data_IF_154735090756
#
_entry.id   IF_154735090756
#
_cell.length_a   1.000
_cell.length_b   1.000
_cell.length_c   1.000
_cell.angle_alpha   90.00
_cell.angle_beta   90.00
_cell.angle_gamma   90.00
#
_symmetry.space_group_name_H-M   'P 1'
#
loop_
_entity.id
_entity.type
_entity.pdbx_description
1 polymer ?
#
# COMPACT_ATOMS: atom_id res chain seq x y z
N UNK A 1 32.11 -22.61 1.71
CA UNK A 1 31.69 -23.05 2.63
C UNK A 1 32.06 -22.48 4.04
N UNK A 2 32.54 -21.15 3.74
CA UNK A 2 32.52 -20.03 4.87
C UNK A 2 31.22 -18.96 5.53
N UNK A 3 30.37 -18.94 4.50
CA UNK A 3 29.34 -17.86 5.08
C UNK A 3 27.99 -18.51 5.41
N UNK A 4 27.96 -20.14 5.83
CA UNK A 4 27.11 -20.55 6.75
C UNK A 4 27.43 -20.26 8.43
N UNK A 5 28.19 -20.08 8.62
CA UNK A 5 29.17 -20.60 9.91
C UNK A 5 29.09 -19.08 10.85
N UNK A 6 28.72 -17.79 9.63
CA UNK A 6 28.54 -16.10 10.26
C UNK A 6 27.07 -15.72 10.41
N UNK A 7 26.26 -16.52 9.81
CA UNK A 7 24.53 -16.86 9.84
C UNK A 7 23.99 -17.18 11.21
N UNK A 8 24.58 -17.72 11.71
CA UNK A 8 24.40 -18.82 12.81
C UNK A 8 25.19 -17.74 14.16
N UNK A 9 26.35 -17.20 14.00
CA UNK A 9 26.38 -16.39 14.87
C UNK A 9 25.78 -14.68 15.26
N UNK A 10 25.54 -14.73 13.83
CA UNK A 10 24.70 -13.13 13.62
C UNK A 10 23.09 -13.19 14.63
N UNK A 11 22.41 -14.67 14.41
CA UNK A 11 21.26 -14.98 14.82
C UNK A 11 21.27 -14.77 16.33
N UNK A 12 22.56 -15.92 16.67
CA UNK A 12 22.50 -15.15 18.77
C UNK A 12 22.57 -14.13 18.92
N UNK A 13 23.21 -13.39 18.76
CA UNK A 13 23.46 -11.91 18.64
C UNK A 13 22.31 -10.83 18.59
N UNK A 14 21.05 -11.38 18.31
CA UNK A 14 20.14 -10.51 18.01
C UNK A 14 18.90 -11.80 18.93
N UNK A 15 19.13 -12.56 19.50
CA UNK A 15 18.27 -13.34 20.14
C UNK A 15 18.00 -12.43 21.92
N UNK A 16 16.59 -12.12 21.41
CA UNK A 16 16.14 -11.79 22.56
C UNK A 16 16.75 -12.40 24.33
N UNK A 17 17.09 -11.16 24.62
CA UNK A 17 17.84 -12.34 26.34
C UNK A 17 16.32 -12.33 26.86
N UNK A 18 16.99 -13.11 28.43
CA UNK A 18 15.57 -14.07 29.39
C UNK A 18 14.50 -12.07 29.56
N UNK A 19 15.55 -10.99 30.03
CA UNK A 19 14.93 -9.59 30.40
C UNK A 19 14.03 -9.32 29.52
N UNK A 20 14.65 -9.36 28.02
CA UNK A 20 13.57 -9.11 26.77
C UNK A 20 12.78 -9.91 26.55
N UNK A 21 12.57 -11.14 26.60
CA UNK A 21 11.24 -12.46 26.31
C UNK A 21 10.22 -12.32 27.70
N UNK A 22 11.49 -12.03 28.96
CA UNK A 22 10.20 -11.57 29.85
C UNK A 22 9.06 -10.70 29.41
N UNK A 23 9.84 -9.58 29.51
CA UNK A 23 9.16 -8.54 28.61
C UNK A 23 8.24 -8.71 28.11
N UNK A 24 8.57 -8.89 26.77
CA UNK A 24 7.57 -9.49 25.77
C UNK A 24 6.80 -10.80 26.01
N UNK A 25 7.09 -11.42 26.95
CA UNK A 25 5.76 -12.26 27.29
C UNK A 25 5.24 -11.95 28.27
N UNK A 26 5.41 -10.76 28.94
CA UNK A 26 4.14 -9.47 29.64
C UNK A 26 3.69 -9.08 28.67
N UNK A 27 3.94 -8.89 27.70
CA UNK A 27 3.40 -7.84 26.09
C UNK A 27 2.67 -8.86 25.20
N UNK A 28 2.82 -9.77 25.07
CA UNK A 28 2.29 -10.94 24.85
C UNK A 28 2.81 -12.38 24.90
N UNK A 29 1.81 -12.94 25.67
CA UNK A 29 2.64 -14.65 26.40
C UNK A 29 3.03 -15.35 24.94
N UNK A 30 2.38 -14.99 23.76
CA UNK A 30 2.97 -16.27 22.35
C UNK A 30 4.02 -15.40 22.19
N UNK A 31 4.27 -14.40 22.12
CA UNK A 31 6.09 -14.30 21.59
C UNK A 31 7.27 -15.18 22.20
N UNK A 32 6.92 -15.56 23.55
CA UNK A 32 7.83 -16.44 24.18
C UNK A 32 7.74 -18.09 24.24
N UNK A 33 6.75 -18.53 23.42
CA UNK A 33 6.05 -19.94 23.11
C UNK A 33 6.62 -20.78 22.12
N UNK A 34 7.42 -19.99 21.05
CA UNK A 34 8.18 -20.11 19.91
C UNK A 34 6.88 -19.99 18.55
N UNK A 35 5.77 -19.37 19.05
CA UNK A 35 4.98 -18.90 18.16
C UNK A 35 5.54 -18.45 16.82
N UNK A 36 5.33 -18.48 15.55
CA UNK A 36 5.94 -18.03 14.17
C UNK A 36 5.29 -17.06 13.67
N UNK A 37 3.92 -17.74 13.76
CA UNK A 37 2.37 -17.16 13.02
C UNK A 37 2.64 -15.78 13.05
N UNK A 38 2.64 -15.08 12.40
CA UNK A 38 2.49 -12.95 12.53
C UNK A 38 1.81 -12.97 12.99
N UNK A 39 0.21 -13.62 12.41
CA UNK A 39 -0.67 -13.64 12.97
C UNK A 39 -1.34 -13.52 14.04
N UNK A 40 -0.89 -14.49 14.63
CA UNK A 40 -1.32 -14.78 16.03
C UNK A 40 -0.49 -13.88 17.03
N UNK A 41 0.62 -13.07 16.83
CA UNK A 41 1.07 -12.13 17.17
C UNK A 41 0.10 -10.46 17.25
N UNK A 42 -0.26 -10.71 15.85
CA UNK A 42 -0.66 -9.29 15.89
C UNK A 42 -2.28 -9.64 16.39
N UNK A 43 -3.07 -10.64 16.36
CA UNK A 43 -3.98 -10.72 17.41
C UNK A 43 -4.11 -10.80 18.72
N UNK A 44 -2.77 -11.23 19.40
CA UNK A 44 -2.56 -11.29 20.93
C UNK A 44 -2.35 -9.54 21.42
N UNK A 45 -2.36 -8.34 20.35
CA UNK A 45 -1.93 -6.64 20.25
C UNK A 45 -3.42 -6.18 20.45
N UNK A 46 -4.79 -7.33 20.51
CA UNK A 46 -6.08 -6.45 19.96
C UNK A 46 -6.31 -6.42 21.83
N UNK A 47 -7.27 -5.07 22.12
CA UNK A 47 -7.49 -4.93 23.16
C UNK A 47 -6.04 -4.07 23.97
N UNK A 48 -5.09 -4.47 23.86
CA UNK A 48 -3.92 -3.92 24.66
C UNK A 48 -3.19 -3.01 24.40
N UNK A 49 -3.40 -2.96 22.57
CA UNK A 49 -2.07 -2.07 22.63
C UNK A 49 -3.17 -1.71 20.41
N UNK A 50 -4.27 -2.24 19.93
CA UNK A 50 -4.59 -2.28 18.92
C UNK A 50 -6.32 -2.19 19.01
N UNK A 51 -6.98 -1.79 18.40
CA UNK A 51 -8.34 -2.21 18.40
C UNK A 51 -8.57 -3.12 17.06
N UNK A 52 -9.55 -4.31 17.88
CA UNK A 52 -10.54 -4.74 16.50
C UNK A 52 -10.16 -4.34 15.19
N UNK A 53 -10.34 -3.21 14.88
CA UNK A 53 -10.87 -2.20 14.14
C UNK A 53 -9.38 -1.87 13.64
N UNK A 54 -8.25 -1.44 13.82
CA UNK A 54 -7.12 -1.33 13.54
C UNK A 54 -6.25 -2.73 12.83
N UNK A 55 -6.91 -3.87 13.95
CA UNK A 55 -5.95 -5.18 13.10
C UNK A 55 -6.96 -5.50 11.91
N UNK A 56 -8.32 -5.31 11.62
CA UNK A 56 -9.04 -5.77 10.30
C UNK A 56 -8.20 -4.82 9.31
N UNK A 57 -8.29 -3.43 9.97
CA UNK A 57 -7.30 -2.65 8.14
C UNK A 57 -5.62 -2.99 8.25
N UNK A 58 -4.90 -3.33 9.21
CA UNK A 58 -3.67 -4.28 9.23
C UNK A 58 -3.58 -5.77 8.27
N UNK A 59 -4.68 -6.41 8.37
CA UNK A 59 -5.44 -7.42 7.64
C UNK A 59 -5.13 -7.00 6.47
N UNK A 60 -5.87 -6.13 5.79
CA UNK A 60 -5.96 -5.89 4.88
C UNK A 60 -5.52 -5.24 3.58
N UNK A 61 -4.58 -4.47 4.92
CA UNK A 61 -3.40 -3.62 4.16
C UNK A 61 -2.19 -4.87 3.52
N UNK A 62 -2.29 -5.61 4.65
CA UNK A 62 -1.40 -6.84 4.08
C UNK A 62 -1.57 -7.35 2.89
N UNK A 63 -2.68 -7.70 2.75
CA UNK A 63 -3.52 -8.40 1.53
C UNK A 63 -3.34 -7.54 0.26
N UNK A 64 -3.30 -6.66 0.68
CA UNK A 64 -3.10 -5.83 -1.10
C UNK A 64 -1.44 -5.42 -0.88
N UNK A 65 -1.01 -5.00 -0.41
CA UNK A 65 0.43 -5.49 -0.21
C UNK A 65 0.90 -6.59 -0.69
N UNK A 66 0.33 -7.60 -0.74
CA UNK A 66 0.39 -8.78 -1.54
C UNK A 66 -0.27 -8.94 -2.87
N UNK A 67 -0.97 -8.20 -3.51
CA UNK A 67 -1.30 -8.10 -4.63
C UNK A 67 -0.81 -6.86 -5.22
N UNK A 68 -0.15 -5.74 -4.74
CA UNK A 68 0.71 -5.22 -5.43
C UNK A 68 2.15 -6.11 -5.80
N UNK A 69 2.89 -6.81 -4.92
CA UNK A 69 3.75 -7.77 -5.10
C UNK A 69 3.57 -8.77 -6.40
N UNK A 70 2.29 -9.42 -6.06
CA UNK A 70 1.80 -10.39 -7.39
C UNK A 70 1.75 -9.99 -8.70
N UNK A 71 1.50 -8.71 -8.56
CA UNK A 71 1.22 -7.94 -9.90
C UNK A 71 2.84 -7.05 -10.41
N UNK A 72 3.44 -6.85 -9.95
CA UNK A 72 4.84 -6.45 -10.18
C UNK A 72 5.58 -7.64 -10.33
N UNK A 73 5.62 -8.75 -9.69
CA UNK A 73 6.20 -10.36 -10.64
C UNK A 73 5.73 -10.45 -11.99
N UNK A 74 4.65 -10.33 -12.51
CA UNK A 74 3.84 -10.66 -13.91
C UNK A 74 3.76 -9.32 -14.74
N UNK A 75 4.08 -8.13 -14.57
CA UNK A 75 4.15 -6.63 -14.68
C UNK A 75 5.58 -6.28 -15.11
N UNK A 76 5.95 -6.24 -16.46
CA UNK A 76 7.62 -5.76 -15.54
C UNK A 76 7.76 -4.55 -15.96
N UNK A 77 8.78 -4.16 -15.09
CA UNK A 77 9.59 -3.04 -14.48
C UNK A 77 8.78 -1.94 -13.83
N UNK A 78 7.47 -2.67 -12.84
CA UNK A 78 6.62 -2.09 -12.33
C UNK A 78 6.43 -2.12 -11.23
N UNK A 79 6.38 -0.98 -10.14
CA UNK A 79 5.83 -1.25 -8.72
C UNK A 79 4.09 -0.50 -8.84
N UNK A 80 3.81 -0.88 -7.77
CA UNK A 80 2.46 -1.15 -7.83
C UNK A 80 2.20 -0.37 -6.28
N UNK A 81 0.73 -0.14 -6.27
CA UNK A 81 0.72 0.76 -5.43
C UNK A 81 -1.05 0.78 -5.99
N UNK A 82 -1.85 0.90 -4.43
CA UNK A 82 -3.45 1.24 -4.02
C UNK A 82 -3.52 2.43 -3.33
N UNK A 83 -3.95 3.29 -3.70
CA UNK A 83 -4.74 4.44 -3.28
C UNK A 83 -6.02 4.18 -3.72
N UNK A 84 -6.76 4.92 -2.04
CA UNK A 84 -7.79 5.35 -1.49
C UNK A 84 -8.48 6.74 -1.98
N UNK A 85 -9.70 6.85 -2.25
CA UNK A 85 -9.95 7.75 -2.53
C UNK A 85 -11.37 8.40 -1.82
N UNK A 86 -10.73 9.46 -0.87
CA UNK A 86 -12.45 9.97 0.04
C UNK A 86 -13.09 11.31 -1.04
N UNK A 87 -13.71 11.15 -1.52
CA UNK A 87 -14.53 11.51 -2.66
C UNK A 87 -14.92 13.10 -1.98
N UNK A 88 -16.02 12.95 -0.53
CA UNK A 88 -16.24 13.82 0.59
C UNK A 88 -14.84 15.00 0.36
N UNK A 89 -13.96 14.76 0.46
CA UNK A 89 -12.77 15.44 0.78
C UNK A 89 -11.68 16.04 -0.16
N UNK A 90 -11.83 15.24 -1.01
CA UNK A 90 -11.15 15.20 -2.76
C UNK A 90 -9.75 14.89 -2.11
N UNK A 91 -9.12 14.02 -0.92
CA UNK A 91 -8.11 13.70 -0.52
C UNK A 91 -8.05 12.05 -1.17
N UNK A 92 -6.66 12.27 -1.08
CA UNK A 92 -6.17 10.45 -1.39
C UNK A 92 -5.16 10.06 -0.34
N UNK A 93 -5.28 8.28 0.31
CA UNK A 93 -4.78 7.84 1.29
C UNK A 93 -4.33 7.19 0.61
N UNK A 94 -3.26 6.36 1.31
CA UNK A 94 -2.26 5.03 1.03
C UNK A 94 -2.76 3.95 1.34
N UNK A 95 -2.91 2.97 0.50
CA UNK A 95 -3.75 1.94 0.42
C UNK A 95 -2.25 0.70 0.85
N UNK A 96 -1.74 0.59 -0.33
CA UNK A 96 -0.70 -0.54 -0.29
C UNK A 96 0.73 -0.16 -1.41
N UNK A 97 1.72 -0.21 -0.71
CA UNK A 97 3.36 -0.03 -2.19
C UNK A 97 4.21 -0.56 -1.47
N UNK A 98 4.41 -2.24 -1.69
CA UNK A 98 5.68 -3.20 -1.20
C UNK A 98 7.02 -2.21 -1.44
N UNK A 99 7.05 -1.85 -2.89
CA UNK A 99 8.16 -1.61 -3.55
C UNK A 99 9.01 -0.25 -4.01
N UNK A 100 7.94 0.60 -2.89
CA UNK A 100 7.95 2.67 -3.30
C UNK A 100 8.26 2.69 -2.32
N UNK A 101 9.24 3.78 -2.05
CA UNK A 101 10.20 4.25 -1.17
C UNK A 101 9.23 4.84 0.06
N UNK A 102 9.32 4.19 1.11
CA UNK A 102 7.99 5.13 2.18
C UNK A 102 8.06 6.83 1.85
N UNK A 103 8.98 7.50 1.65
CA UNK A 103 9.19 8.96 2.01
C UNK A 103 7.92 9.48 0.42
N UNK A 104 7.77 8.87 -0.68
CA UNK A 104 6.59 8.73 -1.43
C UNK A 104 5.28 9.34 -1.52
N UNK A 105 4.63 8.64 0.31
CA UNK A 105 3.93 8.61 0.49
C UNK A 105 3.39 9.95 1.17
N UNK A 106 4.65 10.41 1.63
CA UNK A 106 4.57 11.88 2.75
C UNK A 106 3.96 12.46 1.40
N UNK A 107 4.54 12.50 0.45
CA UNK A 107 4.28 13.70 -0.61
C UNK A 107 2.68 13.90 -1.03
N UNK A 108 2.14 12.52 -0.16
CA UNK A 108 0.49 12.33 -0.71
C UNK A 108 -0.23 13.56 0.38
N UNK A 109 0.25 13.45 1.77
CA UNK A 109 -0.15 14.83 3.08
C UNK A 109 -0.12 15.79 2.36
N UNK A 110 1.15 15.93 1.78
CA UNK A 110 1.20 17.50 0.68
C UNK A 110 0.39 17.69 -0.50
N UNK A 111 -0.04 16.82 -0.88
CA UNK A 111 -0.97 16.79 -2.13
C UNK A 111 -2.22 17.10 -1.34
N UNK A 112 -3.09 16.23 -0.54
CA UNK A 112 -3.91 16.68 0.36
C UNK A 112 -4.16 18.03 1.27
N UNK A 113 -3.32 18.50 1.24
CA UNK A 113 -3.13 19.76 2.36
C UNK A 113 -3.23 20.88 1.21
N UNK A 114 -3.21 20.79 0.26
CA UNK A 114 -2.93 21.66 -1.21
C UNK A 114 -4.04 21.31 -1.86
N UNK A 115 -4.70 20.30 -1.68
CA UNK A 115 -6.48 19.99 -2.25
C UNK A 115 -5.86 19.94 -3.69
N UNK A 116 -4.44 19.27 -4.42
CA UNK A 116 -4.00 19.37 -5.94
C UNK A 116 -4.21 18.08 -6.14
N UNK A 117 -5.29 16.55 -5.76
CA UNK A 117 -5.20 15.49 -5.73
C UNK A 117 -5.92 15.23 -7.44
N UNK A 118 -6.75 16.39 -7.59
CA UNK A 118 -7.23 16.69 -9.36
C UNK A 118 -5.95 16.61 -10.45
N UNK A 119 -5.07 17.09 -10.28
CA UNK A 119 -3.56 17.19 -11.23
C UNK A 119 -2.74 15.96 -10.79
N UNK A 120 -2.84 15.07 -10.13
CA UNK A 120 -2.37 13.92 -10.06
C UNK A 120 -2.68 12.61 -10.99
N UNK A 121 -1.89 11.48 -11.30
CA UNK A 121 -2.41 11.12 -12.85
C UNK A 121 -3.68 9.82 -11.65
N UNK A 122 -3.39 10.07 -10.87
CA UNK A 122 -4.79 9.21 -9.87
C UNK A 122 -5.55 9.82 -10.05
N UNK A 123 -5.87 11.18 -9.65
CA UNK A 123 -6.98 11.91 -9.83
C UNK A 123 -7.23 12.34 -10.85
N UNK A 124 -6.90 12.27 -12.12
CA UNK A 124 -7.12 12.51 -13.55
C UNK A 124 -7.72 11.05 -13.90
N UNK A 125 -7.44 9.69 -13.67
CA UNK A 125 -8.09 8.52 -13.80
C UNK A 125 -9.07 8.87 -12.12
N UNK A 126 -9.59 9.38 -11.43
CA UNK A 126 -10.78 9.17 -11.01
C UNK A 126 -11.69 10.31 -12.02
N UNK A 127 -11.32 11.43 -12.51
CA UNK A 127 -12.15 12.36 -13.00
C UNK A 127 -12.66 11.59 -14.18
N UNK A 128 -11.66 11.05 -15.15
CA UNK A 128 -12.00 10.25 -16.33
C UNK A 128 -12.72 9.04 -16.04
N UNK A 129 -12.77 8.31 -14.88
CA UNK A 129 -13.55 7.50 -14.67
C UNK A 129 -13.02 6.11 -15.50
N UNK A 130 -11.58 6.65 -16.15
CA UNK A 130 -10.86 5.37 -17.22
C UNK A 130 -9.47 5.30 -16.50
N UNK A 131 -8.96 4.45 -17.60
CA UNK A 131 -7.36 4.39 -17.66
C UNK A 131 -6.73 5.82 -17.85
N UNK A 132 -5.67 5.70 -17.42
CA UNK A 132 -4.88 7.58 -17.69
C UNK A 132 -3.23 6.73 -17.58
N UNK A 133 -2.65 7.28 -18.75
CA UNK A 133 -1.07 6.76 -18.81
C UNK A 133 -0.55 7.99 -19.30
N UNK A 134 0.86 8.47 -18.20
CA UNK A 134 1.45 9.42 -18.85
C UNK A 134 3.29 8.47 -19.67
N UNK A 135 3.55 8.94 -20.26
CA UNK A 135 5.26 8.58 -21.14
C UNK A 135 5.97 9.32 -20.75
N UNK A 136 5.91 10.69 -20.20
CA UNK A 136 6.52 11.54 -19.17
C UNK A 136 6.69 12.11 -18.38
N UNK A 137 7.31 12.17 -17.65
CA UNK A 137 7.49 13.01 -16.20
C UNK A 137 7.36 14.78 -16.68
N UNK A 138 7.17 14.95 -17.77
CA UNK A 138 7.12 16.75 -18.12
C UNK A 138 5.46 16.75 -18.01
N UNK A 139 5.20 15.65 -18.09
CA UNK A 139 3.35 16.02 -18.18
C UNK A 139 2.70 16.25 -17.08
N UNK A 140 3.56 15.76 -15.82
CA UNK A 140 3.51 15.66 -14.34
C UNK A 140 3.88 16.77 -13.59
N UNK A 141 3.14 17.48 -13.14
CA UNK A 141 3.85 19.02 -12.33
C UNK A 141 4.36 18.65 -10.94
N UNK A 142 3.40 17.88 -9.97
CA UNK A 142 3.71 18.03 -9.12
C UNK A 142 4.57 16.64 -8.39
N UNK A 143 4.75 15.57 -9.20
CA UNK A 143 5.11 14.16 -9.17
C UNK A 143 6.64 14.21 -9.66
N UNK A 144 6.62 15.26 -10.14
CA UNK A 144 7.81 15.22 -11.18
C UNK A 144 9.02 14.61 -10.54
N UNK A 145 9.64 15.74 -9.57
CA UNK A 145 10.68 15.84 -8.96
C UNK A 145 10.96 13.93 -7.59
N UNK A 146 9.80 13.66 -7.43
CA UNK A 146 9.73 12.54 -6.74
C UNK A 146 9.79 11.33 -7.60
N UNK A 147 9.05 11.26 -9.05
CA UNK A 147 9.54 10.20 -9.86
C UNK A 147 10.55 10.35 -9.97
N UNK A 148 11.40 11.21 -10.66
CA UNK A 148 12.85 11.50 -11.03
C UNK A 148 13.89 10.90 -9.52
N UNK A 149 13.54 11.06 -8.70
CA UNK A 149 14.14 10.70 -7.36
C UNK A 149 14.14 9.68 -7.09
N UNK A 150 13.42 8.84 -7.10
CA UNK A 150 12.48 7.32 -7.25
C UNK A 150 13.12 6.47 -8.44
N UNK A 151 13.45 7.42 -9.41
CA UNK A 151 13.72 5.89 -10.75
C UNK A 151 12.69 6.07 -11.53
N UNK A 152 11.60 6.60 -11.89
CA UNK A 152 10.22 6.12 -12.59
C UNK A 152 10.21 7.20 -13.31
N UNK A 153 10.22 6.42 -14.77
CA UNK A 153 10.07 7.06 -16.23
C UNK A 153 8.58 7.40 -16.97
N UNK A 154 7.46 6.26 -16.50
CA UNK A 154 6.00 6.12 -16.67
C UNK A 154 5.38 6.13 -15.80
N UNK A 155 3.80 6.65 -15.42
CA UNK A 155 3.07 6.29 -15.02
C UNK A 155 1.59 5.94 -15.25
N UNK A 156 0.85 5.02 -14.92
CA UNK A 156 0.01 4.61 -15.22
C UNK A 156 -1.31 4.42 -14.24
N UNK A 157 -2.50 4.85 -13.93
CA UNK A 157 -3.91 4.42 -13.01
C UNK A 157 -5.05 4.18 -13.47
N UNK A 158 -5.48 3.17 -12.60
CA UNK A 158 -7.24 2.63 -13.10
C UNK A 158 -7.76 2.99 -11.90
N UNK A 159 -8.98 3.45 -12.11
CA UNK A 159 -9.90 3.20 -11.30
C UNK A 159 -10.14 2.30 -10.71
N UNK A 160 -10.68 2.06 -9.42
CA UNK A 160 -11.36 0.65 -8.89
C UNK A 160 -12.70 1.25 -8.16
N UNK A 161 -13.58 0.30 -8.16
CA UNK A 161 -15.02 1.13 -7.90
C UNK A 161 -15.66 -0.04 -6.33
N UNK A 162 -16.62 0.59 -5.99
CA UNK A 162 -18.09 0.34 -4.81
C UNK A 162 -18.88 0.05 -5.19
N UNK A 163 -19.40 -0.59 -5.84
CA UNK A 163 -20.90 -0.20 -6.91
C UNK A 163 -20.34 0.43 -8.36
N UNK A 164 -21.21 1.73 -8.12
CA UNK A 164 -20.99 2.78 -9.19
C UNK A 164 -19.96 3.93 -8.77
N UNK A 165 -19.63 4.12 -7.43
CA UNK A 165 -18.89 4.93 -6.44
C UNK A 165 -16.93 4.17 -6.87
N UNK A 166 -16.23 5.54 -7.00
CA UNK A 166 -14.95 5.29 -7.51
C UNK A 166 -14.45 5.67 -5.72
N UNK A 167 -13.64 4.43 -5.37
CA UNK A 167 -13.18 4.38 -3.74
C UNK A 167 -11.72 4.76 -4.12
N UNK A 168 -11.18 4.60 -5.20
CA UNK A 168 -9.44 4.79 -5.48
C UNK A 168 -9.03 4.35 -6.46
N UNK A 169 -7.99 4.19 -6.38
CA UNK A 169 -7.12 4.21 -8.06
C UNK A 169 -5.91 2.69 -7.93
N UNK A 170 -5.95 1.95 -8.39
CA UNK A 170 -4.46 1.42 -8.87
C UNK A 170 -3.52 2.27 -9.49
N UNK A 171 -2.55 2.41 -9.11
CA UNK A 171 -1.44 2.80 -10.04
C UNK A 171 -0.20 2.31 -9.94
N UNK A 172 0.63 2.18 -11.49
CA UNK A 172 1.84 1.64 -11.74
C UNK A 172 3.20 2.61 -11.86
N UNK A 173 3.86 2.42 -11.13
CA UNK A 173 5.42 3.17 -11.61
C UNK A 173 6.05 2.53 -12.41
N UNK A 174 6.90 2.69 -13.04
CA UNK A 174 7.77 2.14 -14.19
C UNK A 174 8.98 3.03 -14.27
N UNK A 175 10.24 1.79 -14.32
CA UNK A 175 11.36 2.01 -14.20
C UNK A 175 12.05 2.57 -15.37
N UNK A 176 10.89 1.89 -16.71
CA UNK A 176 10.68 2.25 -18.01
C UNK A 176 9.93 3.17 -18.95
N UNK A 177 9.93 4.22 -19.71
CA UNK A 177 8.98 4.19 -20.34
C UNK A 177 8.18 3.35 -21.14
N UNK A 178 7.17 2.99 -20.95
CA UNK A 178 6.63 1.49 -21.46
C UNK A 178 5.23 1.67 -21.23
N UNK A 179 3.85 1.75 -21.93
CA UNK A 179 2.01 1.69 -22.17
C UNK A 179 2.27 0.76 -21.80
N UNK A 180 1.07 0.13 -20.48
CA UNK A 180 1.19 -1.06 -20.64
C UNK A 180 0.02 -1.66 -21.89
N UNK A 181 -0.20 -3.48 -21.72
CA UNK A 181 -0.84 -3.95 -23.22
C UNK A 181 -2.50 -3.86 -22.72
N UNK A 182 -3.39 -3.92 -23.23
CA UNK A 182 -5.01 -4.16 -23.12
C UNK A 182 -4.86 -5.48 -22.00
N UNK A 183 -4.23 -6.34 -21.93
CA UNK A 183 -4.09 -7.90 -21.43
C UNK A 183 -3.75 -7.55 -20.34
N UNK A 184 -2.58 -6.91 -19.93
CA UNK A 184 -1.92 -6.18 -18.54
C UNK A 184 -3.15 -5.40 -17.68
N UNK A 185 -3.70 -4.13 -18.65
CA UNK A 185 -4.68 -3.65 -18.23
C UNK A 185 -5.64 -4.69 -17.83
N UNK A 186 -6.45 -5.47 -18.37
CA UNK A 186 -7.37 -6.27 -17.93
C UNK A 186 -7.00 -7.36 -16.68
N UNK A 187 -5.73 -7.53 -16.99
CA UNK A 187 -4.71 -8.76 -15.56
C UNK A 187 -5.27 -7.79 -14.49
N UNK A 188 -5.11 -6.11 -14.56
CA UNK A 188 -5.22 -5.08 -12.96
C UNK A 188 -6.61 -5.65 -12.94
N UNK A 189 -7.37 -5.03 -13.59
CA UNK A 189 -8.42 -4.84 -13.21
C UNK A 189 -9.26 -6.24 -12.69
N UNK A 190 -8.87 -7.55 -12.96
CA UNK A 190 -9.62 -8.46 -12.47
C UNK A 190 -9.24 -9.09 -10.91
N UNK A 191 -7.58 -8.80 -11.01
CA UNK A 191 -7.20 -9.33 -9.60
C UNK A 191 -7.31 -8.00 -8.66
N UNK A 192 -7.88 -6.60 -9.05
CA UNK A 192 -7.93 -6.01 -7.88
C UNK A 192 -9.48 -6.48 -8.00
N UNK A 193 -10.28 -6.78 -8.41
CA UNK A 193 -11.85 -7.28 -8.43
C UNK A 193 -11.99 -8.33 -7.26
N UNK A 194 -10.53 -9.27 -7.89
CA UNK A 194 -10.92 -10.18 -6.35
C UNK A 194 -10.18 -9.79 -5.25
N UNK A 195 -9.96 -8.74 -5.12
CA UNK A 195 -9.41 -8.22 -3.25
C UNK A 195 -10.74 -7.26 -2.91
N UNK A 196 -11.93 -7.16 -3.52
CA UNK A 196 -12.63 -6.24 -3.55
C UNK A 196 -13.45 -6.06 -1.64
N UNK A 197 -13.14 -7.71 -1.26
CA UNK A 197 -13.19 -7.56 0.12
C UNK A 197 -12.73 -6.61 0.96
N UNK A 198 -10.95 -6.71 1.09
CA UNK A 198 -9.97 -6.21 1.63
C UNK A 198 -10.39 -4.68 1.69
N UNK A 199 -10.42 -3.87 -0.20
CA UNK A 199 -10.89 -2.84 -0.30
C UNK A 199 -11.86 -2.05 0.51
N UNK A 200 -13.05 -3.11 0.41
CA UNK A 200 -14.00 -2.05 0.92
C UNK A 200 -13.90 -2.83 2.69
N UNK A 201 -13.60 -3.00 3.41
CA UNK A 201 -12.97 -3.05 5.10
C UNK A 201 -12.56 -1.66 4.53
N UNK A 202 -11.27 -1.13 4.26
CA UNK A 202 -10.58 -0.03 4.34
C UNK A 202 -11.13 1.00 3.86
N UNK A 203 -12.16 1.28 2.81
CA UNK A 203 -12.99 2.00 2.23
C UNK A 203 -14.03 2.52 3.45
N UNK A 204 -14.56 1.48 3.86
CA UNK A 204 -16.01 1.88 5.02
C UNK A 204 -15.93 2.66 6.53
N UNK A 205 -13.86 2.62 6.71
CA UNK A 205 -13.14 3.00 7.83
C UNK A 205 -12.65 4.25 7.50
N UNK A 206 -12.51 4.56 6.28
CA UNK A 206 -11.71 5.97 5.82
C UNK A 206 -13.46 7.19 6.07
N UNK A 207 -15.07 6.43 5.32
CA UNK A 207 -15.78 6.52 5.18
C UNK A 207 -16.52 7.39 7.13
N UNK A 208 -16.54 5.97 7.78
CA UNK A 208 -16.79 6.54 9.28
C UNK A 208 -15.86 7.53 9.97
N UNK A 209 -14.34 7.44 9.63
CA UNK A 209 -13.75 8.76 10.01
C UNK A 209 -14.10 9.95 9.33
N UNK A 210 -14.34 10.17 8.30
CA UNK A 210 -14.54 11.34 7.53
C UNK A 210 -15.89 12.37 8.47
N UNK A 211 -16.99 11.43 8.71
CA UNK A 211 -18.33 11.53 9.38
C UNK A 211 -18.24 12.08 11.01
N UNK A 212 -17.12 11.65 11.61
CA UNK A 212 -17.09 11.54 12.92
C UNK A 212 -16.08 13.18 13.48
N UNK A 213 -15.33 13.70 12.07
CA UNK A 213 -14.32 14.85 12.12
C UNK A 213 -15.22 16.13 12.04
N UNK A 214 -16.37 15.44 11.43
CA UNK A 214 -17.79 16.75 10.95
C UNK A 214 -18.58 17.38 12.59
#
# INVERSE_FOLDING_TARGET
MEKIQNLVVYMKQYMANKKIRDFLSQVNPLLAKKEDNIRVHLEALIHSYISEEEFRVIEAKMKLGKLCLDLEQVIPTGCATLLFYANDEQKIYHGAAPNIPLHYFDFFYQVNEQQVVHEMVCGRAVAQKDFVYVDSVDEIVHEKGLMQDCGFHSLWSIPFYRGDTIIGTFAMYQRKKRRPTDSEIQLVKRKVAEYQDAIYRISNLLDCKARSLR
#
